data_IF_202189811228
#
_entry.id   IF_202189811228
#
_cell.length_a   1.000
_cell.length_b   1.000
_cell.length_c   1.000
_cell.angle_alpha   90.00
_cell.angle_beta   90.00
_cell.angle_gamma   90.00
#
_symmetry.space_group_name_H-M   'P 1'
#
loop_
_entity.id
_entity.type
_entity.pdbx_description
1 polymer ?
#
# COMPACT_ATOMS: atom_id res chain seq x y z
N UNK A 1 -5.49 0.79 5.43
CA UNK A 1 -5.15 0.28 3.69
C UNK A 1 -4.45 1.16 2.87
N UNK A 2 -3.49 2.23 3.36
CA UNK A 2 -3.34 2.57 2.21
C UNK A 2 -0.90 3.00 2.63
N UNK A 3 -0.86 2.08 2.09
CA UNK A 3 1.04 2.18 2.77
C UNK A 3 1.80 3.75 2.51
N UNK A 4 1.06 4.45 0.96
CA UNK A 4 1.62 5.35 0.57
C UNK A 4 1.23 6.54 1.93
N UNK A 5 -0.02 6.50 2.27
CA UNK A 5 0.04 7.18 3.31
C UNK A 5 0.31 7.34 4.57
N UNK A 6 -0.27 6.08 5.23
CA UNK A 6 0.19 5.30 6.31
C UNK A 6 1.48 6.00 6.36
N UNK A 7 2.62 5.42 6.12
CA UNK A 7 4.20 5.31 6.40
C UNK A 7 4.51 6.87 6.21
N UNK A 8 4.19 7.70 4.82
CA UNK A 8 4.54 8.93 4.78
C UNK A 8 3.80 9.52 6.04
N UNK A 9 2.66 9.58 6.73
CA UNK A 9 2.32 10.01 7.76
C UNK A 9 3.16 9.95 9.31
N UNK A 10 3.57 8.59 9.30
CA UNK A 10 4.24 7.99 10.01
C UNK A 10 5.94 8.53 10.32
N UNK A 11 6.07 9.13 8.97
CA UNK A 11 8.02 9.05 8.48
C UNK A 11 8.08 10.59 8.89
N UNK A 12 6.88 11.11 8.50
CA UNK A 12 6.27 13.03 8.84
C UNK A 12 6.07 13.24 10.10
N UNK A 13 5.51 12.29 10.82
CA UNK A 13 5.28 12.67 12.97
C UNK A 13 6.47 12.37 13.24
N UNK A 14 7.30 11.18 13.03
CA UNK A 14 8.24 10.83 13.69
C UNK A 14 9.57 12.24 13.11
N UNK A 15 9.40 12.93 12.17
CA UNK A 15 10.53 13.80 11.97
C UNK A 15 10.07 15.35 12.84
N UNK A 16 8.43 15.22 12.85
CA UNK A 16 8.30 16.49 14.00
C UNK A 16 8.19 16.50 15.17
N UNK A 17 8.20 14.84 15.52
CA UNK A 17 8.33 15.04 17.42
C UNK A 17 9.16 14.04 17.62
N UNK A 18 10.08 13.74 16.97
CA UNK A 18 11.41 12.69 17.20
C UNK A 18 12.49 12.89 16.80
N UNK A 19 12.32 14.07 15.97
CA UNK A 19 13.73 14.73 15.14
C UNK A 19 14.66 13.27 14.09
N UNK A 20 13.54 12.51 13.85
CA UNK A 20 14.39 10.80 13.34
C UNK A 20 13.17 10.81 12.28
N UNK A 21 13.51 9.70 10.91
CA UNK A 21 13.10 9.66 10.23
C UNK A 21 12.10 8.01 10.46
N UNK A 22 11.56 7.66 9.89
CA UNK A 22 11.69 6.32 9.58
C UNK A 22 12.56 5.08 9.45
N UNK A 23 12.94 5.33 8.80
CA UNK A 23 14.22 5.03 7.49
C UNK A 23 15.62 5.05 9.04
N UNK A 24 15.76 6.54 9.76
CA UNK A 24 16.56 6.09 10.90
C UNK A 24 16.59 5.54 12.42
N UNK A 25 14.66 5.19 12.19
CA UNK A 25 14.28 4.40 13.56
C UNK A 25 14.42 2.73 13.20
N UNK A 26 14.23 2.16 12.01
CA UNK A 26 14.79 1.18 11.27
C UNK A 26 16.37 0.96 11.16
N UNK A 27 17.30 2.23 11.59
CA UNK A 27 18.30 1.77 11.65
C UNK A 27 19.14 1.26 10.18
N UNK A 28 19.82 0.24 10.50
CA UNK A 28 20.65 -0.57 8.73
C UNK A 28 19.69 -1.46 8.56
N UNK A 29 18.12 -1.55 8.90
CA UNK A 29 17.39 -2.51 8.44
C UNK A 29 16.60 -2.11 7.35
N UNK A 30 16.32 -2.26 5.61
CA UNK A 30 15.65 -2.02 4.89
C UNK A 30 14.05 -1.93 5.10
N UNK A 31 13.47 -0.94 4.90
CA UNK A 31 12.00 -0.85 5.05
C UNK A 31 11.17 -1.88 3.95
N UNK A 32 10.90 -2.96 4.75
CA UNK A 32 10.31 -3.97 3.72
C UNK A 32 8.61 -3.84 3.86
N UNK A 33 7.78 -3.63 3.25
CA UNK A 33 6.38 -3.38 3.28
C UNK A 33 5.95 -4.64 2.16
N UNK A 34 4.45 -5.10 2.59
CA UNK A 34 3.67 -5.49 1.64
C UNK A 34 2.33 -4.88 2.12
N UNK A 35 1.68 -4.77 0.71
CA UNK A 35 0.55 -3.76 0.35
C UNK A 35 -0.77 -4.60 0.19
N UNK A 36 -1.78 -4.94 1.02
CA UNK A 36 -3.11 -5.95 0.07
C UNK A 36 -3.48 -5.41 -0.98
N UNK A 37 -3.56 -4.02 -1.12
CA UNK A 37 -4.36 -3.47 -1.92
C UNK A 37 -3.37 -3.47 -3.21
N UNK A 38 -2.09 -3.42 -2.83
CA UNK A 38 -1.29 -3.05 -4.46
C UNK A 38 -1.41 -4.61 -5.21
N UNK A 39 -1.18 -5.73 -4.33
CA UNK A 39 -0.98 -7.24 -4.23
C UNK A 39 -2.48 -7.41 -5.01
N UNK A 40 -3.44 -7.20 -4.36
CA UNK A 40 -4.95 -7.67 -4.65
C UNK A 40 -4.67 -7.37 -6.06
N UNK A 41 -4.55 -5.51 -6.52
CA UNK A 41 -4.91 -5.60 -7.83
C UNK A 41 -4.03 -5.69 -8.65
N UNK A 42 -2.92 -6.00 -8.63
CA UNK A 42 -2.03 -6.29 -9.52
C UNK A 42 -2.44 -8.46 -9.89
N UNK A 43 -2.31 -8.85 -8.51
CA UNK A 43 -2.74 -10.55 -8.72
C UNK A 43 -4.20 -11.23 -9.15
N UNK A 44 -5.11 -10.15 -9.19
CA UNK A 44 -6.59 -10.27 -9.42
C UNK A 44 -7.04 -8.83 -9.82
N UNK A 45 -6.77 -8.09 -11.17
CA UNK A 45 -6.91 -6.85 -12.00
C UNK A 45 -8.11 -6.57 -12.70
N UNK A 46 -8.66 -8.08 -12.95
CA UNK A 46 -9.92 -7.71 -13.62
C UNK A 46 -11.02 -8.20 -12.62
N UNK A 47 -10.80 -8.04 -11.26
CA UNK A 47 -11.84 -8.69 -10.71
C UNK A 47 -13.25 -7.22 -10.46
N UNK A 48 -14.04 -7.52 -10.74
CA UNK A 48 -15.83 -6.62 -9.82
C UNK A 48 -15.49 -6.51 -8.33
N UNK A 49 -15.38 -5.30 -8.43
CA UNK A 49 -16.19 -4.67 -6.72
C UNK A 49 -14.81 -3.84 -6.44
N UNK A 50 -15.02 -3.16 -4.91
CA UNK A 50 -14.66 -2.50 -4.49
C UNK A 50 -12.91 -3.38 -3.77
N UNK A 51 -11.89 -2.38 -3.48
CA UNK A 51 -11.10 -2.24 -2.73
C UNK A 51 -10.82 -2.06 -1.58
N UNK A 52 -11.66 -1.47 -0.86
CA UNK A 52 -11.41 -1.40 0.73
C UNK A 52 -10.98 -2.53 1.29
N UNK A 53 -10.97 -1.55 2.35
CA UNK A 53 -10.17 -2.60 3.66
C UNK A 53 -11.26 -3.66 3.91
N UNK A 54 -12.51 -3.20 4.22
CA UNK A 54 -13.92 -4.10 4.62
C UNK A 54 -13.95 -4.94 3.05
N UNK A 55 -14.25 -4.66 1.74
CA UNK A 55 -14.51 -5.18 1.14
C UNK A 55 -13.45 -6.42 0.23
N UNK A 56 -12.35 -6.43 0.80
CA UNK A 56 -11.33 -6.74 0.95
C UNK A 56 -11.28 -8.15 2.01
N UNK A 57 -11.15 -7.38 3.55
CA UNK A 57 -11.24 -8.41 4.28
C UNK A 57 -13.07 -9.70 4.22
N UNK A 58 -14.04 -9.09 3.60
CA UNK A 58 -15.03 -9.70 3.32
C UNK A 58 -14.42 -11.20 2.14
N UNK A 59 -14.12 -10.25 0.92
CA UNK A 59 -13.29 -11.30 -0.24
C UNK A 59 -12.42 -12.29 0.62
N UNK A 60 -11.24 -12.06 1.30
CA UNK A 60 -10.71 -12.96 1.47
C UNK A 60 -11.06 -14.07 2.61
N UNK A 61 -12.54 -13.30 3.06
CA UNK A 61 -12.72 -14.04 4.94
C UNK A 61 -11.69 -13.36 6.20
N UNK A 62 -11.44 -12.41 6.00
CA UNK A 62 -10.65 -11.89 7.22
C UNK A 62 -12.03 -11.17 8.02
N UNK A 63 -11.78 -11.33 9.68
CA UNK A 63 -12.46 -10.60 9.98
C UNK A 63 -12.41 -9.31 10.30
N UNK A 64 -13.07 -8.12 10.11
CA UNK A 64 -12.70 -7.03 10.49
C UNK A 64 -13.75 -6.53 11.55
N UNK A 65 -13.28 -6.82 12.94
CA UNK A 65 -14.17 -6.21 14.31
C UNK A 65 -13.96 -4.86 14.55
N UNK A 66 -14.99 -3.71 14.45
CA UNK A 66 -14.60 -2.30 14.68
C UNK A 66 -13.88 -1.65 13.31
N UNK A 67 -14.51 -1.85 12.00
CA UNK A 67 -13.60 -0.98 11.44
C UNK A 67 -13.75 0.33 11.69
N UNK A 68 -12.71 1.11 11.29
CA UNK A 68 -12.27 2.79 11.39
C UNK A 68 -11.61 3.06 12.44
N UNK A 69 -11.79 1.57 13.56
CA UNK A 69 -10.53 1.27 14.36
C UNK A 69 -8.95 1.13 13.80
N UNK A 70 -8.21 2.18 14.67
CA UNK A 70 -6.77 2.32 13.94
C UNK A 70 -6.55 0.75 13.96
N UNK A 71 -6.17 0.29 15.43
CA UNK A 71 -5.58 -1.20 15.51
C UNK A 71 -6.49 -2.07 14.72
N UNK A 72 -7.28 -2.29 14.93
CA UNK A 72 -8.51 -3.47 14.54
C UNK A 72 -8.13 -3.14 12.61
N UNK A 73 -8.13 -1.96 11.98
CA UNK A 73 -7.59 -1.77 10.75
C UNK A 73 -6.24 -2.21 10.05
N UNK A 74 -5.30 -2.05 11.14
CA UNK A 74 -3.98 -2.95 11.37
C UNK A 74 -3.72 -4.52 11.55
N UNK A 75 -4.50 -4.44 11.96
CA UNK A 75 -4.81 -6.18 12.46
C UNK A 75 -5.30 -7.05 11.40
N UNK A 76 -6.31 -6.25 10.90
CA UNK A 76 -7.06 -6.99 9.77
C UNK A 76 -6.13 -6.88 8.18
N UNK A 77 -5.35 -5.72 8.45
CA UNK A 77 -4.50 -5.67 6.86
C UNK A 77 -3.42 -7.09 7.19
N UNK A 78 -2.68 -7.08 8.83
CA UNK A 78 -1.85 -7.69 8.25
C UNK A 78 -2.45 -8.75 8.02
N UNK A 79 -3.76 -9.80 8.17
CA UNK A 79 -4.37 -10.91 8.36
C UNK A 79 -4.50 -10.93 6.71
N UNK A 80 -5.22 -9.98 6.10
CA UNK A 80 -5.29 -9.65 4.69
C UNK A 80 -3.97 -10.22 4.03
N UNK A 81 -2.82 -9.41 3.97
CA UNK A 81 -1.75 -9.78 3.04
C UNK A 81 -1.55 -11.26 3.23
N UNK A 82 -1.69 -11.60 4.73
CA UNK A 82 -1.60 -13.30 4.90
C UNK A 82 -2.45 -13.86 3.78
N UNK A 83 -3.30 -13.49 4.18
CA UNK A 83 -4.95 -14.08 3.45
C UNK A 83 -4.57 -14.44 1.83
N UNK A 84 -3.93 -12.84 0.90
CA UNK A 84 -4.04 -12.80 -0.35
C UNK A 84 -2.56 -14.11 -0.74
N UNK A 85 -1.62 -13.50 0.15
CA UNK A 85 -0.50 -14.41 -0.19
C UNK A 85 -0.63 -15.63 -0.03
N UNK A 86 -1.31 -16.63 1.05
CA UNK A 86 -1.52 -17.93 0.36
C UNK A 86 -2.51 -18.21 -0.61
N UNK A 87 -3.57 -17.39 -0.89
CA UNK A 87 -4.48 -17.29 -2.17
C UNK A 87 -3.54 -17.70 -3.79
N UNK A 88 -2.82 -16.34 -3.52
CA UNK A 88 -1.84 -16.21 -4.86
C UNK A 88 -0.25 -17.02 -4.62
N UNK A 89 -0.03 -18.08 -3.26
CA UNK A 89 1.08 -18.91 -2.96
C UNK A 89 1.63 -19.25 -4.16
N UNK A 90 1.21 -19.87 -5.94
CA UNK A 90 2.17 -19.85 -6.54
C UNK A 90 2.36 -19.34 -7.74
N UNK A 91 1.76 -18.65 -7.88
CA UNK A 91 2.61 -17.09 -8.16
C UNK A 91 3.80 -16.04 -7.26
N UNK A 92 3.97 -16.21 -5.91
CA UNK A 92 4.74 -15.63 -5.26
C UNK A 92 5.64 -17.06 -4.58
N UNK A 93 5.58 -18.05 -3.90
CA UNK A 93 5.88 -18.33 -3.69
C UNK A 93 8.06 -18.71 -4.07
N UNK A 94 8.10 -18.33 -4.83
CA UNK A 94 9.62 -18.29 -5.55
C UNK A 94 9.85 -16.99 -5.26
N UNK A 95 9.33 -15.66 -4.59
CA UNK A 95 9.84 -14.53 -4.23
C UNK A 95 10.23 -14.51 -2.74
N UNK A 96 11.53 -13.78 -2.51
CA UNK A 96 11.49 -13.43 -1.42
C UNK A 96 10.61 -12.54 -0.98
N UNK A 97 10.39 -11.66 0.27
CA UNK A 97 9.71 -10.68 0.85
C UNK A 97 10.26 -9.53 0.40
N UNK A 98 11.62 -9.13 0.27
CA UNK A 98 12.14 -7.88 -0.36
C UNK A 98 12.02 -8.08 -2.32
N UNK A 99 11.66 -8.93 -2.46
CA UNK A 99 11.34 -8.69 -3.85
C UNK A 99 9.95 -8.91 -4.16
N UNK A 100 9.05 -8.90 -3.66
CA UNK A 100 7.58 -8.77 -3.73
C UNK A 100 7.72 -7.48 -3.08
N UNK A 101 8.47 -6.90 -1.98
CA UNK A 101 8.63 -5.55 -1.80
C UNK A 101 8.93 -4.66 -3.43
N UNK A 102 10.43 -5.07 -3.82
CA UNK A 102 10.77 -4.16 -4.71
C UNK A 102 9.51 -4.23 -5.88
N UNK A 103 9.20 -5.46 -6.27
CA UNK A 103 7.64 -5.52 -7.34
C UNK A 103 6.71 -4.37 -7.03
N UNK A 104 5.80 -4.70 -5.96
CA UNK A 104 4.95 -3.80 -5.57
C UNK A 104 5.31 -1.83 -5.61
N UNK A 105 6.87 -1.43 -5.85
CA UNK A 105 6.55 0.21 -6.20
C UNK A 105 6.49 -0.34 -7.73
N UNK A 106 6.82 -1.21 -8.49
CA UNK A 106 6.28 -0.98 -9.94
C UNK A 106 5.41 -1.03 -10.15
N UNK A 107 4.38 -2.14 -9.56
CA UNK A 107 2.81 -2.52 -9.51
C UNK A 107 1.84 -0.97 -9.60
N UNK A 108 2.68 -0.77 -8.26
CA UNK A 108 1.84 0.43 -7.64
C UNK A 108 1.79 1.40 -8.53
N UNK A 109 3.06 1.78 -9.32
CA UNK A 109 3.69 3.06 -10.48
C UNK A 109 2.74 3.20 -11.63
N UNK A 110 2.28 1.52 -12.34
CA UNK A 110 1.55 1.15 -13.49
C UNK A 110 0.57 1.22 -12.60
N UNK A 111 -0.19 1.01 -11.94
CA UNK A 111 -1.39 1.47 -11.48
C UNK A 111 -1.73 3.19 -11.39
N UNK A 112 -1.01 3.47 -10.56
CA UNK A 112 -1.00 4.88 -10.70
C UNK A 112 -0.85 5.78 -11.94
N UNK A 113 -0.30 5.07 -13.20
CA UNK A 113 -0.58 5.49 -14.75
C UNK A 113 -1.96 5.30 -15.50
N UNK A 114 -2.15 3.97 -14.64
CA UNK A 114 -3.94 3.76 -15.21
C UNK A 114 -4.61 4.20 -14.78
N UNK A 115 -4.96 5.15 -13.23
CA UNK A 115 -5.58 5.95 -12.83
C UNK A 115 -5.53 7.23 -13.39
N UNK A 116 -4.44 7.55 -13.82
CA UNK A 116 -4.23 9.02 -14.24
C UNK A 116 -4.83 9.07 -15.56
N UNK A 117 -4.45 8.15 -16.69
CA UNK A 117 -4.72 8.64 -18.18
C UNK A 117 -6.44 8.30 -18.01
N UNK A 118 -7.30 7.13 -17.13
CA UNK A 118 -8.47 7.21 -16.69
C UNK A 118 -9.18 8.73 -16.21
N UNK A 119 -8.73 9.33 -15.34
CA UNK A 119 -8.92 10.90 -15.29
C UNK A 119 -8.77 11.99 -16.32
N UNK A 120 -7.67 11.95 -17.06
CA UNK A 120 -7.77 12.48 -17.77
C UNK A 120 -8.84 12.54 -19.33
N UNK A 121 -9.27 11.15 -19.48
CA UNK A 121 -10.17 10.69 -20.61
C UNK A 121 -11.22 11.43 -19.84
N UNK A 122 -11.62 11.10 -18.93
CA UNK A 122 -12.88 11.90 -17.98
C UNK A 122 -13.49 12.62 -17.29
N UNK A 123 -11.70 14.32 -18.16
CA UNK A 123 -11.92 15.34 -17.94
C UNK A 123 -11.77 16.08 -16.28
N UNK A 124 -11.19 14.98 -15.40
CA UNK A 124 -11.09 15.28 -14.27
C UNK A 124 -9.23 15.06 -14.09
N UNK A 125 -8.57 15.85 -14.74
CA UNK A 125 -7.10 15.87 -14.48
C UNK A 125 -6.39 15.97 -13.37
N UNK A 126 -6.94 15.44 -12.21
CA UNK A 126 -6.13 15.31 -10.79
C UNK A 126 -5.13 14.49 -10.64
N UNK A 127 -3.71 15.25 -10.31
CA UNK A 127 -2.47 15.02 -10.37
C UNK A 127 -2.35 13.24 -9.75
N UNK A 128 -2.00 11.75 -9.97
CA UNK A 128 -1.89 10.66 -9.55
C UNK A 128 -0.53 10.64 -9.03
N UNK A 129 0.09 10.37 -7.79
CA UNK A 129 1.14 10.26 -7.23
C UNK A 129 1.80 8.73 -7.57
N UNK A 130 2.96 8.24 -8.22
CA UNK A 130 2.92 7.27 -8.81
C UNK A 130 3.94 6.66 -7.47
N UNK A 131 4.58 7.66 -6.36
CA UNK A 131 5.35 7.49 -5.37
C UNK A 131 5.18 6.04 -4.43
N UNK A 132 5.28 5.22 -4.04
CA UNK A 132 5.19 3.94 -2.98
C UNK A 132 6.39 3.21 -2.14
N UNK A 133 6.73 3.23 -1.67
CA UNK A 133 5.83 2.87 -0.18
C UNK A 133 5.97 4.21 0.25
N UNK A 134 6.71 5.44 -0.04
CA UNK A 134 6.64 6.29 0.81
C UNK A 134 6.64 7.84 -0.47
N UNK A 135 5.99 8.80 -0.44
CA UNK A 135 5.79 9.48 -0.70
C UNK A 135 6.75 10.63 -0.93
N UNK A 136 7.55 11.55 -1.76
CA UNK A 136 8.23 12.49 -1.69
C UNK A 136 8.05 13.74 -0.91
N UNK A 137 9.01 14.42 0.17
CA UNK A 137 8.83 15.71 -0.19
C UNK A 137 8.46 16.96 -1.14
N UNK A 138 7.24 17.61 -0.32
CA UNK A 138 6.99 18.50 -1.55
C UNK A 138 8.34 19.34 -1.56
N UNK A 139 8.58 19.81 -2.30
CA UNK A 139 9.83 21.54 -2.24
C UNK A 139 9.29 22.31 -1.62
N UNK A 140 10.09 23.05 -0.70
CA UNK A 140 9.75 24.10 -0.16
C UNK A 140 9.30 25.16 -1.18
N UNK A 141 7.91 25.82 -1.23
CA UNK A 141 7.57 27.17 -2.05
C UNK A 141 8.69 27.98 -1.56
N UNK A 142 9.70 28.59 -2.96
CA UNK A 142 10.46 29.54 -3.01
C UNK A 142 9.85 30.57 -2.81
#
# INVERSE_FOLDING_TARGET
MNAPFDLTLLDRELRRHRASSLAGYLRNKPLCVLDPRVLDKHLDRYRKGRRTLTDLCELYGVTLDGAHDAAADAAASLELVRAVGRRFSARLERLSPAEVHSLQAVWHAAQARGLQAWFEKNGAPEPVDPAWPLRPELPAAA
#
